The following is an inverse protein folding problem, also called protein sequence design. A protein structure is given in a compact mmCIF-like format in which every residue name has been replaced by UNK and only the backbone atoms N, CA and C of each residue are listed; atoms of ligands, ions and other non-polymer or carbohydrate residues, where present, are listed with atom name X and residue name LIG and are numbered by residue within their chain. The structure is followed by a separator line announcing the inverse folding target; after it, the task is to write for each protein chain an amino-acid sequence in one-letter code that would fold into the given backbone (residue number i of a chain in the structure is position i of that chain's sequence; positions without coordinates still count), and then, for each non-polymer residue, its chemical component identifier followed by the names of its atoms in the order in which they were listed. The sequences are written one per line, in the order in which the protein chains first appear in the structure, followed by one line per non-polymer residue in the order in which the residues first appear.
data_IF_886511279242
#
_entry.id   IF_886511279242
#
_cell.length_a   1.000
_cell.length_b   1.000
_cell.length_c   1.000
_cell.angle_alpha   90.00
_cell.angle_beta   90.00
_cell.angle_gamma   90.00
#
_symmetry.space_group_name_H-M   'P 1'
#
loop_
_entity.id
_entity.type
_entity.pdbx_description
1 polymer ?
#
# COMPACT_ATOMS: atom_id res chain seq x y z
N UNK A 1 5.55 -35.46 -40.77
CA UNK A 1 6.97 -34.51 -39.46
C UNK A 1 7.10 -32.94 -39.12
N UNK A 2 6.55 -32.58 -40.30
CA UNK A 2 6.31 -31.34 -39.88
C UNK A 2 5.15 -30.29 -39.47
N UNK A 3 4.33 -31.02 -39.29
CA UNK A 3 2.99 -30.33 -37.88
C UNK A 3 3.29 -30.75 -36.56
N UNK A 4 3.53 -31.75 -35.97
CA UNK A 4 3.85 -31.83 -34.78
C UNK A 4 4.88 -31.17 -33.75
N UNK A 5 5.83 -31.13 -34.43
CA UNK A 5 6.89 -29.91 -34.27
C UNK A 5 6.60 -28.37 -33.71
N UNK A 6 5.88 -27.78 -34.91
CA UNK A 6 4.72 -26.26 -34.90
C UNK A 6 3.86 -26.78 -33.65
N UNK A 7 2.84 -27.71 -33.35
CA UNK A 7 1.98 -27.52 -32.60
C UNK A 7 2.99 -27.74 -31.33
N UNK A 8 4.17 -28.25 -30.73
CA UNK A 8 4.67 -28.36 -29.56
C UNK A 8 5.34 -27.48 -29.44
N UNK A 9 6.64 -26.47 -30.42
CA UNK A 9 6.67 -25.27 -30.26
C UNK A 9 6.12 -24.32 -29.92
N UNK A 10 4.56 -24.12 -30.35
CA UNK A 10 3.21 -23.38 -29.73
C UNK A 10 3.03 -23.62 -28.27
N UNK A 11 3.25 -25.15 -28.11
CA UNK A 11 2.64 -25.35 -26.62
C UNK A 11 3.60 -25.15 -25.86
N UNK A 12 4.95 -25.32 -26.44
CA UNK A 12 6.14 -24.87 -25.87
C UNK A 12 6.25 -23.03 -25.31
N UNK A 13 6.05 -21.94 -26.27
CA UNK A 13 6.05 -21.00 -26.19
C UNK A 13 4.79 -20.39 -25.39
N UNK A 14 3.72 -21.33 -25.15
CA UNK A 14 2.81 -21.10 -24.51
C UNK A 14 2.94 -21.51 -23.03
N UNK A 15 4.04 -22.37 -22.12
CA UNK A 15 4.20 -22.27 -21.25
C UNK A 15 5.30 -22.34 -20.57
N UNK A 16 5.97 -21.15 -21.78
CA UNK A 16 7.61 -20.39 -20.90
C UNK A 16 7.19 -19.11 -20.57
N UNK A 17 5.79 -18.26 -21.31
CA UNK A 17 5.34 -17.17 -21.16
C UNK A 17 4.64 -16.94 -19.91
N UNK A 18 5.32 -17.53 -18.58
CA UNK A 18 4.27 -17.51 -17.21
C UNK A 18 4.27 -16.33 -17.11
N UNK A 19 3.01 -15.56 -17.12
CA UNK A 19 2.50 -14.41 -17.03
C UNK A 19 3.12 -13.98 -15.62
N UNK A 20 3.99 -13.10 -15.60
CA UNK A 20 4.44 -12.28 -14.36
C UNK A 20 3.60 -11.44 -14.03
N UNK A 21 2.79 -12.55 -12.43
CA UNK A 21 1.46 -12.20 -12.30
C UNK A 21 1.82 -10.86 -11.36
N UNK A 22 0.88 -9.84 -11.42
CA UNK A 22 1.13 -9.24 -10.54
C UNK A 22 0.22 -9.64 -9.29
N UNK A 23 0.69 -8.91 -7.89
CA UNK A 23 0.37 -9.46 -6.72
C UNK A 23 0.35 -8.56 -5.33
N UNK A 24 0.00 -7.87 -5.28
CA UNK A 24 -0.37 -7.46 -3.71
C UNK A 24 -0.33 -7.75 -2.75
N UNK A 25 0.15 -7.76 -1.53
CA UNK A 25 -0.43 -7.92 -0.32
C UNK A 25 -0.34 -6.65 0.95
N UNK A 26 -1.95 -5.94 1.28
CA UNK A 26 -1.52 -4.98 2.09
C UNK A 26 -1.56 -5.91 3.64
N UNK A 27 -0.91 -5.21 4.48
CA UNK A 27 -0.75 -5.56 5.72
C UNK A 27 -0.34 -4.97 7.31
N UNK A 28 -0.96 -4.87 8.07
CA UNK A 28 -0.44 -4.16 9.26
C UNK A 28 -1.21 -2.61 9.07
N UNK A 29 -2.58 -2.86 8.27
CA UNK A 29 -3.26 -1.75 8.43
C UNK A 29 -3.49 -1.44 9.74
N UNK A 30 -3.79 0.03 10.29
CA UNK A 30 -4.02 0.87 10.90
C UNK A 30 -5.04 1.58 10.86
N UNK A 31 -6.01 2.40 11.12
CA UNK A 31 -6.32 3.67 11.22
C UNK A 31 -6.54 4.32 12.56
N UNK A 32 -6.06 5.71 12.81
CA UNK A 32 -6.55 6.47 13.45
C UNK A 32 -7.03 7.43 13.62
N UNK A 33 -7.76 7.72 14.67
CA UNK A 33 -8.01 9.49 14.72
C UNK A 33 -7.61 10.04 16.38
N UNK A 34 -7.32 10.86 16.87
CA UNK A 34 -7.34 11.31 17.78
C UNK A 34 -7.92 12.08 18.45
N UNK A 35 -9.26 11.92 17.80
CA UNK A 35 -10.53 12.51 18.84
C UNK A 35 -10.95 14.12 18.65
N UNK A 36 -10.00 14.59 17.51
CA UNK A 36 -10.14 15.94 17.59
C UNK A 36 -10.13 16.65 16.24
N UNK A 37 -9.26 16.49 15.14
CA UNK A 37 -9.27 17.05 13.84
C UNK A 37 -8.11 16.47 12.94
N UNK A 38 -7.52 15.34 13.16
CA UNK A 38 -6.29 14.64 12.83
C UNK A 38 -6.74 13.08 12.91
N UNK A 39 -6.73 12.67 11.55
CA UNK A 39 -6.93 11.28 11.12
C UNK A 39 -6.13 10.59 10.43
N UNK A 40 -5.40 9.43 10.27
CA UNK A 40 -4.39 9.14 9.84
C UNK A 40 -4.89 7.37 9.43
N UNK A 41 -4.20 7.03 8.13
CA UNK A 41 -4.00 5.76 8.02
C UNK A 41 -2.62 5.52 7.70
N UNK A 42 -2.65 4.00 8.04
CA UNK A 42 -1.16 3.59 8.02
C UNK A 42 -1.06 1.61 7.33
N UNK A 43 -0.29 1.49 6.35
CA UNK A 43 -0.13 0.22 6.21
C UNK A 43 0.99 -0.25 5.37
N UNK A 44 1.51 -0.75 5.46
CA UNK A 44 2.23 -2.16 4.59
C UNK A 44 1.78 -2.99 3.07
N UNK A 45 2.39 -2.59 2.55
CA UNK A 45 2.04 -2.87 0.33
C UNK A 45 3.31 -3.71 0.28
N UNK A 46 3.49 -5.15 0.49
CA UNK A 46 4.65 -5.77 -0.12
C UNK A 46 3.76 -6.08 -1.33
N UNK A 47 4.83 -6.21 -3.03
CA UNK A 47 5.02 -7.09 -4.06
C UNK A 47 5.59 -8.27 -3.99
N UNK A 48 4.32 -9.13 -3.86
CA UNK A 48 5.00 -10.45 -4.07
C UNK A 48 4.99 -10.98 -5.50
N UNK A 49 4.35 -10.85 -6.18
CA UNK A 49 4.31 -10.39 -7.69
C UNK A 49 5.47 -10.82 -8.39
N UNK A 50 5.50 -11.04 -9.75
CA UNK A 50 7.22 -11.49 -10.82
C UNK A 50 7.30 -10.02 -11.16
N UNK A 51 6.29 -9.01 -11.61
CA UNK A 51 6.98 -7.46 -11.91
C UNK A 51 6.67 -6.63 -11.33
N UNK A 52 6.91 -5.20 -11.86
CA UNK A 52 6.14 -3.78 -10.88
C UNK A 52 4.92 -3.42 -10.92
N UNK A 53 4.87 -2.87 -10.34
CA UNK A 53 2.93 -2.55 -10.06
C UNK A 53 3.35 -0.87 -10.08
N UNK A 54 2.02 -0.31 -10.89
CA UNK A 54 2.05 0.82 -10.52
C UNK A 54 0.75 0.99 -10.24
N UNK A 55 1.04 1.68 -8.56
CA UNK A 55 -0.02 1.78 -7.92
C UNK A 55 -1.24 3.58 -8.14
N UNK A 56 -2.18 3.43 -9.02
CA UNK A 56 -2.77 4.35 -9.61
C UNK A 56 -3.78 5.20 -8.59
N UNK A 57 -3.62 4.00 -7.35
CA UNK A 57 -4.88 4.80 -6.53
C UNK A 57 -5.22 4.51 -5.10
N UNK A 58 -5.35 4.94 -4.15
CA UNK A 58 -5.73 4.79 -2.98
C UNK A 58 -6.94 5.20 -2.51
N UNK A 59 -7.84 4.54 -2.29
CA UNK A 59 -9.20 4.93 -0.96
C UNK A 59 -9.28 4.36 -0.16
N UNK A 60 -9.00 5.18 0.86
CA UNK A 60 -9.84 5.08 2.15
C UNK A 60 -11.36 5.75 2.16
N UNK A 61 -12.36 4.13 3.02
CA UNK A 61 -13.39 4.24 3.08
C UNK A 61 -14.27 4.55 2.05
N UNK A 62 -14.23 4.27 0.86
CA UNK A 62 -13.88 3.99 -0.58
C UNK A 62 -14.39 5.39 -0.97
N UNK A 63 -13.27 6.60 -0.31
CA UNK A 63 -13.23 7.59 -0.85
C UNK A 63 -11.52 8.00 -1.63
N UNK A 64 -11.46 8.71 -2.55
CA UNK A 64 -9.90 9.00 -2.69
C UNK A 64 -9.13 9.31 -2.20
N UNK A 65 -7.85 8.94 -1.69
CA UNK A 65 -6.92 10.19 -0.72
C UNK A 65 -6.04 10.80 -2.18
N UNK A 66 -5.73 12.22 -1.78
CA UNK A 66 -5.10 12.78 -2.41
C UNK A 66 -3.87 12.30 -2.71
N UNK A 67 -3.11 12.10 -3.37
CA UNK A 67 -1.95 12.14 -3.52
C UNK A 67 -0.68 13.10 -2.56
N UNK A 68 -1.16 13.86 -2.52
CA UNK A 68 -0.59 14.86 -1.38
C UNK A 68 -0.68 14.97 -0.31
N UNK A 69 -1.76 13.86 0.41
CA UNK A 69 -1.58 13.46 1.81
C UNK A 69 -1.05 12.15 1.86
N UNK A 70 -0.34 11.25 0.82
CA UNK A 70 0.01 9.79 1.28
C UNK A 70 1.55 10.46 1.25
N UNK A 71 1.85 9.59 2.18
CA UNK A 71 3.55 9.37 2.45
C UNK A 71 4.34 7.88 2.18
N UNK A 72 4.63 7.77 1.45
CA UNK A 72 5.22 6.33 1.12
C UNK A 72 6.87 6.19 1.60
N UNK A 73 7.74 5.09 2.03
CA UNK A 73 8.40 4.86 1.71
C UNK A 73 8.81 3.21 0.78
N UNK A 74 9.94 3.49 0.10
CA UNK A 74 10.04 1.81 -0.30
C UNK A 74 11.43 1.56 0.32
N UNK A 75 11.17 -0.11 0.42
CA UNK A 75 12.43 -0.53 1.55
C UNK A 75 12.11 -2.33 1.06
N UNK A 76 13.52 -2.93 1.25
CA UNK A 76 13.41 -4.63 1.05
C UNK A 76 13.56 -4.73 2.16
N UNK A 77 13.50 -4.53 3.77
CA UNK A 77 13.45 -4.62 4.92
C UNK A 77 11.99 -5.52 5.33
N UNK A 78 12.53 -6.37 5.80
CA UNK A 78 11.63 -7.30 6.69
C UNK A 78 10.95 -6.28 7.82
N UNK A 79 9.61 -5.83 7.67
CA UNK A 79 9.04 -4.85 8.73
C UNK A 79 8.17 -6.05 9.27
N UNK A 80 8.92 -6.48 11.06
CA UNK A 80 8.05 -7.33 11.63
C UNK A 80 7.08 -6.61 12.72
N UNK A 81 7.73 -5.29 13.15
CA UNK A 81 6.93 -4.21 14.10
C UNK A 81 5.84 -3.61 13.29
N UNK A 82 4.43 -3.29 14.68
CA UNK A 82 3.52 -2.89 14.19
C UNK A 82 3.73 -1.27 13.73
N UNK A 83 3.39 -0.70 12.82
CA UNK A 83 2.89 0.73 12.80
C UNK A 83 2.37 1.61 13.56
N UNK A 84 3.00 2.47 14.15
CA UNK A 84 2.31 3.58 15.99
C UNK A 84 1.59 5.00 14.83
N UNK A 85 0.57 5.68 15.72
CA UNK A 85 0.19 6.57 14.61
C UNK A 85 1.25 7.49 15.14
N UNK A 86 1.09 8.36 13.88
CA UNK A 86 2.37 9.50 13.84
C UNK A 86 1.68 10.74 13.74
N UNK A 87 1.80 11.88 14.92
CA UNK A 87 1.20 13.36 14.24
C UNK A 87 1.26 13.97 13.85
N UNK A 88 0.58 14.60 12.73
CA UNK A 88 0.18 15.56 12.12
C UNK A 88 1.43 16.48 11.80
N UNK A 89 2.40 17.25 12.70
CA UNK A 89 3.44 17.63 12.31
C UNK A 89 4.86 16.97 12.50
N UNK A 90 4.27 15.86 12.47
CA UNK A 90 6.24 14.53 12.96
C UNK A 90 5.19 14.11 11.04
N UNK A 91 4.27 13.68 10.53
CA UNK A 91 4.49 13.04 9.12
C UNK A 91 4.58 14.57 7.97
N UNK A 92 5.49 14.30 7.51
CA UNK A 92 5.94 15.66 6.24
C UNK A 92 6.99 14.91 5.65
N UNK A 93 6.76 15.75 4.15
CA UNK A 93 7.76 14.93 3.09
C UNK A 93 9.34 15.09 3.84
N UNK A 94 10.52 14.10 3.63
CA UNK A 94 11.54 14.09 4.48
C UNK A 94 11.78 13.57 6.08
N UNK A 95 10.38 13.34 6.19
CA UNK A 95 10.15 12.97 7.70
C UNK A 95 10.76 11.70 7.98
N UNK A 96 11.73 11.22 9.04
CA UNK A 96 11.94 9.86 9.49
C UNK A 96 10.91 9.43 10.19
N UNK A 97 10.32 8.17 10.21
CA UNK A 97 9.42 7.72 10.89
C UNK A 97 10.59 6.05 11.24
N UNK A 98 10.20 5.82 12.65
CA UNK A 98 10.83 4.56 13.33
C UNK A 98 10.19 3.53 13.82
N UNK A 99 9.82 2.60 13.05
CA UNK A 99 9.16 1.15 13.05
C UNK A 99 10.26 0.39 13.83
N UNK A 100 9.86 0.14 15.00
CA UNK A 100 10.98 -0.92 15.72
C UNK A 100 12.28 -0.38 16.09
N UNK A 101 13.43 -1.37 15.29
CA UNK A 101 14.90 -0.67 15.03
C UNK A 101 14.91 0.06 13.80
N UNK A 102 14.19 -0.25 12.92
CA UNK A 102 14.91 0.44 11.42
C UNK A 102 13.68 2.23 11.61
N UNK A 103 15.07 2.73 10.80
CA UNK A 103 14.11 4.69 10.48
C UNK A 103 14.15 4.35 8.76
N UNK A 104 12.83 4.79 8.79
CA UNK A 104 12.25 5.36 7.03
C UNK A 104 12.03 7.10 7.02
N UNK A 105 12.79 7.05 6.00
CA UNK A 105 12.81 8.38 5.55
C UNK A 105 11.15 8.67 4.34
N UNK A 106 10.43 9.30 5.27
CA UNK A 106 8.98 9.33 4.03
C UNK A 106 9.42 10.66 2.92
N UNK A 107 8.86 9.75 1.51
CA UNK A 107 8.52 10.56 0.52
C UNK A 107 7.03 10.75 0.36
N UNK A 108 6.94 12.63 0.24
CA UNK A 108 5.38 12.72 -0.28
C UNK A 108 4.95 12.26 -1.87
N UNK A 109 4.03 11.69 -1.69
CA UNK A 109 3.87 11.41 -3.11
C UNK A 109 3.04 12.22 -4.42
N UNK A 110 3.37 12.89 -5.57
CA UNK A 110 3.04 13.41 -6.32
C UNK A 110 2.28 13.08 -7.55
N UNK A 111 2.32 11.95 -7.85
CA UNK A 111 2.24 10.87 -8.88
C UNK A 111 1.79 9.73 -8.51
N UNK A 112 1.27 8.36 -9.62
CA UNK A 112 1.56 6.67 -9.15
C UNK A 112 2.65 6.19 -8.76
N UNK A 113 2.73 5.60 -7.71
CA UNK A 113 3.83 4.89 -6.75
C UNK A 113 3.78 3.58 -7.51
N UNK A 114 5.10 3.61 -8.36
CA UNK A 114 5.48 1.97 -9.06
C UNK A 114 6.46 1.29 -7.53
N UNK A 115 6.17 -0.20 -7.62
CA UNK A 115 6.50 -0.56 -6.14
C UNK A 115 7.20 -2.02 -6.81
N UNK A 116 8.31 -1.81 -6.82
CA UNK A 116 9.20 -2.79 -7.57
C UNK A 116 9.00 -4.08 -7.07
N UNK A 117 9.05 -5.07 -7.80
CA UNK A 117 8.79 -6.32 -7.82
C UNK A 117 9.66 -7.19 -6.19
N UNK A 118 9.35 -7.92 -4.81
CA UNK A 118 9.81 -7.91 -4.33
C UNK A 118 10.23 -6.79 -3.13
N UNK A 119 9.53 -5.68 -3.39
CA UNK A 119 9.66 -4.25 -2.49
C UNK A 119 8.56 -4.38 -1.29
N UNK A 120 9.00 -3.73 -0.50
CA UNK A 120 7.51 -3.58 0.54
C UNK A 120 7.62 -2.02 0.65
N UNK A 121 6.73 -1.72 0.65
CA UNK A 121 5.93 -0.06 0.66
C UNK A 121 5.52 0.58 2.21
N UNK A 122 5.88 0.92 2.61
CA UNK A 122 5.05 1.89 4.28
C UNK A 122 4.38 2.62 3.63
N UNK A 123 3.16 2.96 3.57
CA UNK A 123 2.07 3.92 3.39
C UNK A 123 1.86 4.90 4.79
N UNK A 124 1.88 5.69 4.79
CA UNK A 124 0.81 6.64 5.93
C UNK A 124 0.13 7.55 4.97
N UNK A 125 -1.13 7.76 5.86
CA UNK A 125 -2.38 8.69 4.76
C UNK A 125 -2.96 10.08 5.85
N UNK A 126 -2.39 11.54 5.46
CA UNK A 126 -2.89 12.55 6.11
C UNK A 126 -4.28 12.92 5.99
N UNK A 127 -5.20 12.57 6.84
CA UNK A 127 -6.42 12.95 6.81
C UNK A 127 -7.55 12.74 5.86
N UNK A 128 -7.21 11.10 5.80
CA UNK A 128 -8.20 10.60 4.89
C UNK A 128 -9.17 11.28 4.66
N UNK A 129 -9.91 11.78 3.45
CA UNK A 129 -11.30 12.10 3.17
C UNK A 129 -12.72 11.42 3.91
N UNK A 130 -12.48 11.08 4.39
CA UNK A 130 -13.95 10.26 5.04
C UNK A 130 -13.39 10.09 7.13
N UNK A 131 -12.79 9.93 7.55
CA UNK A 131 -12.25 9.90 8.86
C UNK A 131 -12.78 11.42 10.00
N UNK A 132 -13.86 10.55 11.29
CA UNK A 132 -14.14 11.81 11.94
C UNK A 132 -14.23 10.68 13.05
N UNK A 133 -14.38 11.86 14.52
CA UNK A 133 -14.48 11.17 15.42
C UNK A 133 -15.29 10.27 15.82
N UNK A 134 -16.34 10.77 14.89
CA UNK A 134 -17.78 9.27 15.79
C UNK A 134 -17.17 7.87 14.16
N UNK A 135 -16.34 8.25 13.54
CA UNK A 135 -16.40 6.88 13.19
C UNK A 135 -15.16 5.27 14.42
N UNK A 136 -14.49 6.07 15.35
CA UNK A 136 -13.43 5.33 16.43
C UNK A 136 -14.62 4.43 16.62
N UNK A 137 -13.84 2.83 16.52
CA UNK A 137 -14.66 1.57 17.07
C UNK A 137 -15.40 1.17 15.46
N UNK A 138 -15.52 1.80 14.20
CA UNK A 138 -16.00 1.36 13.33
C UNK A 138 -14.83 1.02 12.11
N UNK A 139 -15.49 -0.26 11.86
CA UNK A 139 -14.63 -0.84 10.69
C UNK A 139 -14.67 -0.29 9.58
N UNK A 140 -13.08 0.40 8.56
CA UNK A 140 -13.37 1.28 7.59
C UNK A 140 -12.43 0.37 6.76
N UNK A 141 -12.34 0.52 5.48
CA UNK A 141 -11.98 -0.18 4.55
C UNK A 141 -10.95 -0.11 3.52
N UNK A 142 -9.56 0.03 3.60
CA UNK A 142 -8.58 0.67 2.21
C UNK A 142 -8.46 -0.09 1.36
N UNK A 143 -8.43 0.29 -0.13
CA UNK A 143 -8.12 -0.24 -1.60
C UNK A 143 -7.28 0.27 -1.78
N UNK A 144 -6.15 -0.28 -2.39
CA UNK A 144 -5.57 -0.04 -3.22
C UNK A 144 -5.72 -0.35 -4.38
N UNK A 145 -5.24 0.42 -5.89
CA UNK A 145 -5.76 0.01 -6.96
C UNK A 145 -4.29 0.26 -8.05
N UNK A 146 -4.31 -1.03 -9.02
CA UNK A 146 -3.57 -0.72 -9.72
C UNK A 146 -4.30 -0.99 -11.14
N UNK A 147 -3.12 -0.85 -12.58
CA UNK A 147 -3.72 -1.11 -13.60
C UNK A 147 -4.52 -2.42 -13.84
N UNK A 148 -4.42 -3.56 -12.81
CA UNK A 148 -4.45 -5.09 -13.45
C UNK A 148 -6.10 -5.29 -12.13
N UNK A 149 -5.90 -4.77 -10.61
CA UNK A 149 -5.98 -5.07 -9.37
C UNK A 149 -7.00 -4.10 -8.82
N UNK A 150 -7.04 -4.98 -7.96
CA UNK A 150 -7.66 -3.78 -6.49
C UNK A 150 -7.25 -4.99 -4.88
N UNK A 151 -6.64 -4.05 -4.25
CA UNK A 151 -6.03 -4.94 -3.38
C UNK A 151 -6.92 -4.62 -1.95
N UNK A 152 -7.86 -4.75 -1.51
CA UNK A 152 -8.89 -4.57 0.02
C UNK A 152 -8.00 -5.42 1.17
N UNK A 153 -8.28 -3.84 2.08
CA UNK A 153 -8.27 -4.65 3.90
C UNK A 153 -9.13 -3.47 4.57
N UNK A 154 -9.60 -4.28 5.55
CA UNK A 154 -9.89 -3.51 6.64
C UNK A 154 -9.42 -3.44 7.88
N UNK A 155 -9.34 -2.44 8.58
CA UNK A 155 -9.20 -2.29 10.01
C UNK A 155 -10.57 -1.30 10.96
N UNK A 156 -10.33 -1.49 12.37
CA UNK A 156 -11.47 -0.50 13.04
C UNK A 156 -10.22 0.57 12.71
N UNK A 157 -11.51 2.16 13.00
CA UNK A 157 -10.23 2.77 13.57
C UNK A 157 -10.74 2.88 14.98
N UNK A 158 -9.14 3.29 15.22
CA UNK A 158 -8.79 3.33 16.61
C UNK A 158 -8.62 4.69 16.97
N UNK A 159 -8.79 5.03 18.30
CA UNK A 159 -8.24 6.20 19.22
C UNK A 159 -6.82 6.40 19.51
N UNK A 160 -5.90 7.15 18.79
CA UNK A 160 -4.63 7.62 19.12
C UNK A 160 -4.13 7.95 20.36
N UNK A 161 -5.57 8.41 21.49
CA UNK A 161 -5.36 8.88 22.90
C UNK A 161 -6.28 8.10 23.58
#
# INVERSE_FOLDING_TARGET
MLLATVVTFYAINVTTTRVQEESLQIFKLHVWHDGSSFSEAAFLVINTGGRDVVIDKITVRGQECSWSSVFYNKTTDTINNDLSFVADASLSDGATITIGTGSYTMEQASTDIILPSGYTMIVYIKNPDHISVSDIGVTVGVMAFTANAQYYKEANVEASS
#
